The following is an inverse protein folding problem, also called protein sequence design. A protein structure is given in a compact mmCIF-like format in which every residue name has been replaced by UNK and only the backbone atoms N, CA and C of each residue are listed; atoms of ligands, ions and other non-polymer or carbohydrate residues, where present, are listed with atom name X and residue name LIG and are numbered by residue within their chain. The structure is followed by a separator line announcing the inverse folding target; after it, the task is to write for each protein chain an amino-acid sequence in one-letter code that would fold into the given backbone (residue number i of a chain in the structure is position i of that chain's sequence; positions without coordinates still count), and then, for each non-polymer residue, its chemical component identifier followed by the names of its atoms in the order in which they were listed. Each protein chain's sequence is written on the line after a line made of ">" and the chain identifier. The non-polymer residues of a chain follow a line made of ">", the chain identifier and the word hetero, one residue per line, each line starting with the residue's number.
data_IF_047339642588
#
_entry.id   IF_047339642588
#
_cell.length_a   1.000
_cell.length_b   1.000
_cell.length_c   1.000
_cell.angle_alpha   90.00
_cell.angle_beta   90.00
_cell.angle_gamma   90.00
#
_symmetry.space_group_name_H-M   'P 1'
#
loop_
_entity.id
_entity.type
_entity.pdbx_description
1 polymer ?
#
# COMPACT_ATOMS: atom_id res chain seq x y z
N UNK A 1 -22.80 16.08 56.19
CA UNK A 1 -24.12 15.29 54.95
C UNK A 1 -23.67 16.72 54.15
N UNK A 2 -23.08 16.07 53.12
CA UNK A 2 -22.90 16.71 52.05
C UNK A 2 -23.63 16.54 51.09
N UNK A 3 -24.73 16.50 50.38
CA UNK A 3 -25.80 16.98 49.38
C UNK A 3 -24.98 16.85 47.99
N UNK A 4 -24.81 15.45 47.14
CA UNK A 4 -24.37 14.93 45.83
C UNK A 4 -25.63 15.39 45.02
N UNK A 5 -25.40 16.52 44.32
CA UNK A 5 -26.55 16.80 43.26
C UNK A 5 -25.77 15.84 41.97
N UNK A 6 -27.05 15.03 41.59
CA UNK A 6 -26.75 14.18 40.30
C UNK A 6 -27.45 14.65 39.44
N UNK A 7 -26.72 15.35 37.98
CA UNK A 7 -27.18 15.61 36.82
C UNK A 7 -27.46 14.72 36.28
N UNK A 8 -28.84 14.50 35.64
CA UNK A 8 -29.29 13.88 35.17
C UNK A 8 -28.94 13.95 33.67
N UNK A 9 -27.95 13.49 33.03
CA UNK A 9 -27.58 13.74 31.22
C UNK A 9 -28.93 13.24 30.79
N UNK A 10 -29.58 14.15 30.62
CA UNK A 10 -31.00 13.99 29.39
C UNK A 10 -30.16 13.60 28.37
N UNK A 11 -29.87 12.48 27.72
CA UNK A 11 -29.49 11.57 26.50
C UNK A 11 -30.93 11.72 25.71
N UNK A 12 -31.11 12.65 24.68
CA UNK A 12 -32.17 12.57 23.52
C UNK A 12 -32.33 11.56 22.97
N UNK A 13 -32.87 10.77 22.93
CA UNK A 13 -33.01 9.34 22.05
C UNK A 13 -33.58 9.56 20.49
N UNK A 14 -33.91 10.62 20.40
CA UNK A 14 -34.58 11.46 19.46
C UNK A 14 -33.60 11.76 17.88
N UNK A 15 -32.41 12.02 18.16
CA UNK A 15 -31.40 12.90 17.42
C UNK A 15 -30.27 11.54 16.70
N UNK A 16 -30.33 10.82 17.81
CA UNK A 16 -29.99 9.52 17.15
C UNK A 16 -30.40 9.03 15.86
N UNK A 17 -31.63 9.00 16.03
CA UNK A 17 -32.37 7.78 15.06
C UNK A 17 -32.85 8.95 13.91
N UNK A 18 -32.88 10.38 13.59
CA UNK A 18 -33.33 10.92 12.82
C UNK A 18 -31.83 11.01 12.15
N UNK A 19 -30.27 10.93 12.82
CA UNK A 19 -29.28 10.89 11.78
C UNK A 19 -28.96 9.75 11.52
N UNK A 20 -29.61 8.41 12.07
CA UNK A 20 -29.49 7.25 11.60
C UNK A 20 -30.44 7.01 10.33
N UNK A 21 -31.47 7.48 10.36
CA UNK A 21 -32.38 7.51 9.24
C UNK A 21 -31.39 8.41 7.90
N UNK A 22 -30.81 9.74 8.12
CA UNK A 22 -30.65 10.32 7.08
C UNK A 22 -29.28 9.79 6.03
N UNK A 23 -28.68 9.04 7.15
CA UNK A 23 -27.14 8.43 7.23
C UNK A 23 -27.97 7.12 5.67
N UNK A 24 -28.51 6.56 6.52
CA UNK A 24 -29.30 5.45 5.32
C UNK A 24 -29.97 5.78 4.13
N UNK A 25 -30.49 7.00 4.26
CA UNK A 25 -31.24 7.49 2.59
C UNK A 25 -29.78 7.58 2.06
N UNK A 26 -28.88 8.88 1.98
CA UNK A 26 -27.35 9.11 2.06
C UNK A 26 -27.45 7.86 1.07
N UNK A 27 -26.71 6.95 1.79
CA UNK A 27 -25.95 5.26 1.42
C UNK A 27 -26.69 4.75 0.18
N UNK A 28 -28.25 4.71 0.76
CA UNK A 28 -29.17 3.58 -0.16
C UNK A 28 -29.41 4.64 -1.50
N UNK A 29 -29.30 5.90 -1.69
CA UNK A 29 -29.08 6.67 -3.04
C UNK A 29 -27.61 6.87 -3.51
N UNK A 30 -26.67 6.33 -3.29
CA UNK A 30 -25.17 6.46 -3.39
C UNK A 30 -25.38 5.05 -4.18
N UNK A 31 -25.45 4.14 -3.18
CA UNK A 31 -25.49 2.44 -3.62
C UNK A 31 -26.84 2.65 -5.14
N UNK A 32 -27.92 3.41 -5.32
CA UNK A 32 -29.31 3.04 -6.33
C UNK A 32 -27.98 4.07 -7.67
N UNK A 33 -27.26 4.85 -7.21
CA UNK A 33 -26.69 5.93 -8.21
C UNK A 33 -25.17 5.11 -9.34
N UNK A 34 -25.13 3.89 -7.85
CA UNK A 34 -24.14 2.85 -9.08
C UNK A 34 -24.34 2.26 -9.58
N UNK A 35 -25.80 1.18 -9.31
CA UNK A 35 -26.25 0.83 -9.84
C UNK A 35 -27.41 -0.73 -9.39
N UNK A 36 -27.73 -0.08 -8.10
CA UNK A 36 -28.33 -1.06 -7.08
C UNK A 36 -27.54 -2.31 -6.41
N UNK A 37 -28.08 -2.69 -5.27
CA UNK A 37 -27.50 -2.94 -4.30
C UNK A 37 -27.62 -4.54 -5.04
N UNK A 38 -28.39 -5.25 -5.48
CA UNK A 38 -28.52 -6.48 -6.73
C UNK A 38 -27.79 -6.65 -7.42
N UNK A 39 -27.49 -5.67 -7.97
CA UNK A 39 -26.12 -5.67 -9.43
C UNK A 39 -24.90 -5.79 -8.40
N UNK A 40 -24.63 -5.07 -7.39
CA UNK A 40 -23.10 -4.96 -7.16
C UNK A 40 -23.07 -6.33 -6.34
N UNK A 41 -23.99 -7.03 -5.83
CA UNK A 41 -24.04 -8.24 -4.64
C UNK A 41 -23.82 -9.47 -6.37
N UNK A 42 -24.15 -9.11 -7.35
CA UNK A 42 -23.70 -10.01 -8.44
C UNK A 42 -22.45 -10.09 -8.82
N UNK A 43 -21.73 -9.27 -8.68
CA UNK A 43 -20.20 -9.13 -9.15
C UNK A 43 -19.95 -10.08 -8.26
N UNK A 44 -18.95 -11.06 -8.41
CA UNK A 44 -17.89 -11.56 -7.40
C UNK A 44 -16.55 -11.90 -7.68
N UNK A 45 -16.22 -11.52 -8.74
CA UNK A 45 -14.76 -10.76 -9.47
C UNK A 45 -14.77 -9.78 -10.56
N UNK A 46 -13.48 -8.97 -10.24
CA UNK A 46 -13.36 -7.97 -10.98
C UNK A 46 -11.70 -8.20 -11.21
N UNK A 47 -11.38 -7.94 -13.02
CA UNK A 47 -10.18 -7.75 -13.12
C UNK A 47 -10.31 -6.55 -13.97
N UNK A 48 -9.11 -5.57 -13.30
CA UNK A 48 -9.39 -4.31 -13.84
C UNK A 48 -7.48 -4.25 -14.87
N UNK A 49 -7.76 -3.68 -15.91
CA UNK A 49 -6.17 -3.38 -16.58
C UNK A 49 -6.17 -1.91 -16.63
N UNK A 50 -5.04 -1.65 -16.95
CA UNK A 50 -4.59 0.00 -17.45
C UNK A 50 -3.40 0.42 -16.47
N UNK A 51 -3.69 1.63 -16.41
CA UNK A 51 -2.31 2.30 -15.92
C UNK A 51 -1.94 2.99 -14.56
N UNK A 52 -1.25 3.02 -13.52
CA UNK A 52 -0.71 3.24 -12.61
C UNK A 52 0.15 4.61 -12.36
N UNK A 53 0.05 5.32 -11.70
CA UNK A 53 1.47 6.32 -11.71
C UNK A 53 1.52 7.19 -10.42
N UNK A 54 2.66 7.90 -9.65
CA UNK A 54 2.98 8.05 -8.57
C UNK A 54 4.01 9.55 -8.69
N UNK A 55 3.55 10.80 -7.82
CA UNK A 55 4.07 11.97 -8.21
C UNK A 55 3.72 12.64 -9.32
N UNK A 56 3.78 14.10 -9.23
CA UNK A 56 3.57 15.18 -10.03
C UNK A 56 5.20 15.04 -11.36
N UNK A 57 5.96 14.46 -11.28
CA UNK A 57 6.66 13.92 -12.77
C UNK A 57 5.86 13.15 -13.20
N UNK A 58 5.00 12.58 -13.08
CA UNK A 58 4.63 11.44 -13.96
C UNK A 58 3.29 11.81 -14.66
N UNK A 59 2.37 12.89 -14.15
CA UNK A 59 1.06 13.33 -14.47
C UNK A 59 1.29 13.69 -16.77
N UNK A 60 2.26 13.67 -16.42
CA UNK A 60 2.42 13.77 -18.04
C UNK A 60 3.16 12.90 -18.84
N UNK A 61 3.15 11.59 -18.32
CA UNK A 61 3.41 10.07 -18.63
C UNK A 61 2.12 9.18 -17.98
N UNK A 62 0.88 9.82 -18.06
CA UNK A 62 -0.18 9.58 -17.94
C UNK A 62 -0.81 8.79 -19.48
N UNK A 63 -0.45 8.11 -20.18
CA UNK A 63 -0.41 7.19 -21.44
C UNK A 63 0.62 7.15 -22.35
N UNK A 64 1.78 7.71 -21.67
CA UNK A 64 2.82 7.50 -22.80
C UNK A 64 3.87 6.68 -22.31
N UNK A 65 3.74 6.26 -21.48
CA UNK A 65 4.41 4.87 -20.97
C UNK A 65 3.52 3.31 -21.03
N UNK A 66 4.32 2.46 -21.58
CA UNK A 66 3.73 1.06 -21.58
C UNK A 66 3.52 0.78 -20.05
N UNK A 67 2.04 0.64 -19.35
CA UNK A 67 2.30 0.08 -18.69
C UNK A 67 0.55 -0.90 -18.39
N UNK A 68 1.01 -2.52 -17.89
CA UNK A 68 -0.21 -3.01 -18.43
C UNK A 68 0.00 -3.20 -16.34
N UNK A 69 -0.43 -2.32 -15.85
CA UNK A 69 -1.28 -2.40 -14.45
C UNK A 69 -2.10 -3.54 -14.61
N UNK A 70 -2.27 -4.57 -13.74
CA UNK A 70 -3.74 -5.72 -13.82
C UNK A 70 -3.30 -5.51 -12.15
N UNK A 71 -4.95 -5.82 -11.73
CA UNK A 71 -5.27 -5.81 -10.41
C UNK A 71 -6.52 -6.64 -10.66
N UNK A 72 -6.57 -7.94 -9.69
CA UNK A 72 -7.74 -8.87 -9.57
C UNK A 72 -8.37 -8.90 -8.06
N UNK A 73 -9.82 -8.38 -7.91
CA UNK A 73 -10.75 -8.36 -6.68
C UNK A 73 -11.21 -9.72 -6.58
N UNK A 74 -12.05 -10.60 -5.84
CA UNK A 74 -12.97 -11.44 -5.75
C UNK A 74 -13.44 -11.37 -4.20
N UNK A 75 -14.70 -11.76 -3.92
CA UNK A 75 -15.61 -11.78 -2.90
C UNK A 75 -14.88 -13.26 -2.53
N UNK A 76 -14.76 -12.77 -0.87
CA UNK A 76 -15.17 -12.07 0.20
C UNK A 76 -14.52 -11.23 0.62
N UNK A 77 -12.97 -11.14 -0.29
CA UNK A 77 -11.67 -10.35 0.20
C UNK A 77 -10.57 -10.60 0.04
N UNK A 78 -10.44 -11.23 -1.53
CA UNK A 78 -9.39 -11.80 -2.41
C UNK A 78 -8.91 -10.44 -3.16
N UNK A 79 -7.15 -10.41 -3.38
CA UNK A 79 -7.37 -9.57 -4.21
C UNK A 79 -5.56 -9.66 -4.91
N UNK A 80 -5.20 -9.75 -5.77
CA UNK A 80 -4.01 -10.03 -6.72
C UNK A 80 -3.88 -8.77 -7.40
N UNK A 81 -2.32 -8.62 -7.52
CA UNK A 81 -1.92 -7.10 -8.17
C UNK A 81 -0.55 -7.38 -9.02
N UNK A 82 -0.62 -7.58 -10.21
CA UNK A 82 0.62 -7.74 -11.44
C UNK A 82 -0.21 -9.18 -12.36
N UNK A 83 0.39 -9.04 -12.96
CA UNK A 83 0.56 -10.17 -14.09
C UNK A 83 0.63 -11.91 -13.40
N UNK A 84 -0.25 -12.31 -13.56
CA UNK A 84 0.52 -14.16 -13.68
C UNK A 84 -0.08 -15.11 -14.53
N UNK A 85 0.33 -16.27 -14.96
CA UNK A 85 0.13 -16.69 -15.92
C UNK A 85 -1.34 -17.10 -16.15
N UNK A 86 -2.22 -17.42 -14.78
CA UNK A 86 -3.47 -17.73 -14.22
C UNK A 86 -4.63 -16.60 -14.74
N UNK A 87 -4.44 -15.68 -14.60
CA UNK A 87 -4.91 -14.39 -15.04
C UNK A 87 -5.06 -13.67 -17.08
N UNK A 88 -6.22 -14.33 -17.52
CA UNK A 88 -6.54 -13.84 -18.43
C UNK A 88 -6.21 -12.86 -19.38
N UNK A 89 -5.41 -12.93 -20.59
CA UNK A 89 -4.71 -12.14 -21.06
C UNK A 89 -3.30 -11.29 -20.31
N UNK A 90 -2.66 -12.20 -19.63
CA UNK A 90 -1.25 -12.15 -19.06
C UNK A 90 -0.79 -13.68 -19.22
N UNK A 91 -0.91 -14.18 -20.54
CA UNK A 91 -0.80 -15.26 -21.07
C UNK A 91 1.12 -15.56 -20.68
N UNK A 92 1.22 -16.48 -20.12
CA UNK A 92 2.91 -16.46 -19.89
C UNK A 92 3.84 -15.88 -19.38
N UNK A 93 3.03 -14.76 -18.24
CA UNK A 93 3.71 -13.50 -18.04
C UNK A 93 3.36 -13.44 -16.82
N UNK A 94 4.97 -13.55 -15.81
CA UNK A 94 4.59 -12.77 -14.71
C UNK A 94 5.02 -11.71 -14.64
N UNK A 95 4.21 -10.31 -13.75
CA UNK A 95 4.79 -9.41 -14.01
C UNK A 95 6.42 -9.45 -12.89
N UNK A 96 7.00 -7.91 -12.62
CA UNK A 96 8.48 -8.13 -12.26
C UNK A 96 8.08 -8.00 -10.16
N UNK A 97 6.95 -7.80 -9.95
CA UNK A 97 5.72 -7.86 -8.87
C UNK A 97 5.15 -8.18 -8.81
N UNK A 98 4.65 -9.27 -8.41
CA UNK A 98 3.23 -9.64 -7.78
C UNK A 98 3.09 -9.70 -6.43
N UNK A 99 1.54 -9.10 -6.09
CA UNK A 99 1.23 -9.50 -4.74
C UNK A 99 -0.15 -9.73 -4.53
N UNK A 100 -0.45 -10.67 -3.60
CA UNK A 100 -1.77 -11.36 -3.39
C UNK A 100 -1.99 -11.10 -1.77
N UNK A 101 -3.22 -10.95 -1.42
CA UNK A 101 -3.71 -11.68 -0.45
C UNK A 101 -5.29 -12.55 -0.78
N UNK A 102 -4.82 -13.67 -0.09
CA UNK A 102 -5.59 -14.99 -0.39
C UNK A 102 -7.23 -15.10 0.39
N UNK A 103 -7.39 -14.12 1.52
CA UNK A 103 -8.22 -13.98 2.17
C UNK A 103 -7.84 -14.32 4.02
N UNK A 104 -6.84 -14.74 3.93
CA UNK A 104 -5.85 -15.09 5.36
C UNK A 104 -4.80 -14.32 5.26
N UNK A 105 -3.91 -14.24 4.47
CA UNK A 105 -2.88 -13.90 4.55
C UNK A 105 -2.42 -13.16 3.21
N UNK A 106 -1.07 -12.16 3.69
CA UNK A 106 -0.67 -11.43 2.26
C UNK A 106 0.91 -12.08 1.83
N UNK A 107 1.03 -11.75 0.25
CA UNK A 107 2.19 -12.13 -0.09
C UNK A 107 2.83 -11.39 -1.15
N UNK A 108 3.95 -11.11 -1.41
CA UNK A 108 4.69 -10.85 -2.50
C UNK A 108 6.01 -11.40 -3.25
N UNK A 109 5.89 -11.78 -4.49
CA UNK A 109 6.66 -12.13 -5.53
C UNK A 109 7.49 -10.98 -6.56
N UNK A 110 8.97 -11.41 -5.97
CA UNK A 110 9.34 -10.57 -7.27
C UNK A 110 10.65 -11.25 -8.29
N UNK A 111 9.52 -11.48 -9.37
CA UNK A 111 10.60 -12.34 -10.70
C UNK A 111 11.15 -11.76 -11.58
N UNK A 112 11.96 -12.07 -12.10
CA UNK A 112 12.30 -13.69 -12.07
C UNK A 112 13.17 -14.25 -11.25
N UNK A 113 13.52 -13.72 -10.43
CA UNK A 113 14.47 -13.74 -8.79
C UNK A 113 13.78 -14.84 -8.33
N UNK A 114 12.25 -15.09 -8.09
CA UNK A 114 11.54 -15.49 -7.23
C UNK A 114 12.09 -15.79 -6.03
N UNK A 115 11.86 -14.47 -5.19
CA UNK A 115 11.42 -13.87 -3.89
C UNK A 115 10.43 -13.82 -3.66
N UNK A 116 9.51 -14.47 -3.17
CA UNK A 116 8.21 -14.58 -2.24
C UNK A 116 8.66 -14.79 -0.82
N UNK A 117 7.61 -13.74 -0.45
CA UNK A 117 7.75 -13.18 1.16
C UNK A 117 6.24 -13.43 1.74
N UNK A 118 6.33 -13.66 2.67
CA UNK A 118 4.95 -13.49 3.42
C UNK A 118 5.22 -12.00 4.19
N UNK A 119 3.49 -11.30 3.77
CA UNK A 119 3.75 -10.27 4.61
C UNK A 119 3.38 -10.05 5.68
N UNK A 120 3.96 -9.18 6.69
CA UNK A 120 3.28 -9.07 8.11
C UNK A 120 3.05 -7.81 8.52
N UNK A 121 2.74 -7.33 9.32
CA UNK A 121 2.66 -5.92 10.02
C UNK A 121 1.80 -4.93 9.24
N UNK A 122 2.56 -4.06 8.82
CA UNK A 122 2.04 -2.66 8.39
C UNK A 122 1.43 -3.34 6.81
N UNK A 123 2.37 -3.73 6.01
CA UNK A 123 2.19 -4.57 5.10
C UNK A 123 1.27 -5.34 4.86
N UNK A 124 1.18 -6.43 5.89
CA UNK A 124 -0.16 -7.20 5.44
C UNK A 124 -1.43 -6.53 5.42
N UNK A 125 -1.60 -5.88 6.90
CA UNK A 125 -2.45 -4.76 7.17
C UNK A 125 -3.33 -4.50 5.87
N UNK A 126 -2.16 -3.65 4.86
CA UNK A 126 -2.37 -3.19 3.86
C UNK A 126 -2.43 -3.66 2.73
N UNK A 127 -2.21 -4.98 2.63
CA UNK A 127 -2.81 -6.00 1.58
C UNK A 127 -4.44 -6.50 1.88
N UNK A 128 -4.51 -6.95 3.32
CA UNK A 128 -6.14 -6.82 4.05
C UNK A 128 -7.00 -5.97 3.60
N UNK A 129 -6.77 -4.78 4.06
CA UNK A 129 -7.71 -3.71 4.29
C UNK A 129 -7.95 -3.50 2.44
N UNK A 130 -6.97 -3.87 1.14
CA UNK A 130 -7.05 -3.84 -0.11
C UNK A 130 -7.33 -4.37 -0.39
N UNK A 131 -7.86 -5.74 0.10
CA UNK A 131 -8.35 -6.17 -0.59
C UNK A 131 -10.29 -6.40 -0.35
N UNK A 132 -10.24 -5.34 0.48
CA UNK A 132 -12.05 -5.00 0.05
C UNK A 132 -12.50 -5.13 -1.47
N UNK A 133 -14.07 -5.88 -1.61
CA UNK A 133 -14.35 -5.73 -2.41
C UNK A 133 -15.04 -4.88 -3.30
N UNK A 134 -16.27 -4.06 -1.68
CA UNK A 134 -17.03 -3.22 -2.08
C UNK A 134 -16.13 -2.36 -1.10
N UNK A 135 -17.02 -1.06 -1.28
CA UNK A 135 -16.71 0.12 -0.91
C UNK A 135 -17.57 0.30 1.04
N UNK A 136 -16.61 0.65 1.91
CA UNK A 136 -16.97 0.44 3.26
C UNK A 136 -18.78 0.73 3.24
N UNK A 137 -19.08 1.68 2.84
CA UNK A 137 -20.30 1.96 2.94
C UNK A 137 -21.95 1.18 2.00
N UNK A 138 -21.09 0.06 1.35
CA UNK A 138 -21.62 -0.85 1.10
C UNK A 138 -22.33 -1.97 2.21
N UNK A 139 -23.38 -2.61 2.78
CA UNK A 139 -23.76 -3.41 3.52
C UNK A 139 -22.92 -2.83 4.71
N UNK A 140 -22.52 -1.82 5.66
CA UNK A 140 -21.99 -1.18 6.60
C UNK A 140 -22.64 -2.02 7.61
N UNK A 141 -24.22 -1.46 8.11
CA UNK A 141 -24.34 -2.57 9.25
C UNK A 141 -24.23 -4.17 9.48
N UNK A 142 -24.74 -4.34 8.48
CA UNK A 142 -24.46 -6.24 8.36
C UNK A 142 -22.70 -6.56 8.51
N UNK A 143 -21.87 -5.41 7.55
CA UNK A 143 -20.57 -5.56 8.38
C UNK A 143 -20.07 -5.01 9.85
N UNK A 144 -21.04 -4.74 10.64
CA UNK A 144 -20.69 -4.11 11.88
C UNK A 144 -20.51 -3.32 12.14
N UNK A 145 -19.99 -1.91 10.91
CA UNK A 145 -19.59 -1.02 10.91
C UNK A 145 -20.47 0.46 11.15
N UNK A 146 -20.05 1.02 11.66
CA UNK A 146 -20.93 2.31 12.09
C UNK A 146 -20.78 3.68 11.08
N UNK A 147 -21.54 4.61 10.43
CA UNK A 147 -21.79 5.31 9.36
C UNK A 147 -22.75 6.50 10.29
N UNK A 148 -22.13 7.78 10.11
CA UNK A 148 -22.63 9.18 10.06
C UNK A 148 -22.62 9.81 8.86
N UNK A 149 -23.75 10.32 8.95
CA UNK A 149 -23.84 11.94 8.07
C UNK A 149 -23.65 12.97 8.51
N UNK A 150 -22.71 13.43 8.03
CA UNK A 150 -22.10 14.89 8.79
C UNK A 150 -22.66 16.15 8.04
N UNK A 151 -23.69 15.92 7.15
CA UNK A 151 -24.04 17.37 6.68
C UNK A 151 -23.52 17.58 5.37
N UNK A 152 -23.43 18.53 4.10
CA UNK A 152 -23.37 19.12 3.43
C UNK A 152 -21.79 19.92 3.99
N UNK A 153 -20.27 19.35 3.13
CA UNK A 153 -19.37 20.00 3.15
C UNK A 153 -18.58 20.46 2.23
N UNK A 154 -18.16 21.28 2.15
CA UNK A 154 -16.97 22.04 1.07
C UNK A 154 -15.84 21.30 1.02
N UNK A 155 -15.50 20.52 -0.32
CA UNK A 155 -14.45 19.71 -0.38
C UNK A 155 -13.61 20.17 -1.84
N UNK A 156 -12.84 20.80 -1.96
CA UNK A 156 -11.77 21.05 -3.10
C UNK A 156 -12.79 21.50 -4.07
N UNK A 157 -13.59 22.89 -3.67
CA UNK A 157 -14.38 23.77 -3.95
C UNK A 157 -16.04 23.16 -3.84
N UNK A 158 -16.43 21.82 -4.17
CA UNK A 158 -17.28 21.36 -4.48
C UNK A 158 -18.16 21.01 -2.91
N UNK A 159 -19.16 21.20 -3.28
CA UNK A 159 -20.53 21.09 -2.16
C UNK A 159 -21.14 20.22 -2.15
N UNK A 160 -20.49 18.63 -1.33
CA UNK A 160 -21.04 17.50 -1.33
C UNK A 160 -21.59 16.97 0.04
N UNK A 161 -22.46 15.70 -0.48
CA UNK A 161 -23.26 15.10 0.78
C UNK A 161 -22.08 14.45 1.41
N UNK A 162 -21.64 14.15 2.74
CA UNK A 162 -20.53 13.58 3.31
C UNK A 162 -21.12 12.56 4.31
N UNK A 163 -20.33 11.45 4.37
CA UNK A 163 -21.00 10.38 5.06
C UNK A 163 -19.56 9.68 5.79
N UNK A 164 -19.56 9.32 6.93
CA UNK A 164 -18.13 8.79 7.88
C UNK A 164 -18.77 7.23 7.71
N UNK A 165 -17.84 6.56 7.58
CA UNK A 165 -17.83 4.90 7.95
C UNK A 165 -16.49 4.82 8.48
N UNK A 166 -17.15 4.32 10.01
CA UNK A 166 -15.69 3.73 11.07
C UNK A 166 -16.17 2.22 10.79
N UNK A 167 -15.00 1.76 10.39
CA UNK A 167 -14.70 0.25 10.98
C UNK A 167 -13.83 -0.15 11.90
N UNK A 168 -13.80 -1.37 12.19
CA UNK A 168 -12.91 -1.55 13.32
C UNK A 168 -12.15 -2.58 12.84
N UNK A 169 -12.47 -3.14 11.65
CA UNK A 169 -11.15 -3.50 11.08
C UNK A 169 -9.68 -2.83 10.32
N UNK A 170 -9.88 -1.68 9.90
CA UNK A 170 -9.03 -1.25 8.65
C UNK A 170 -9.03 0.23 8.89
N UNK A 171 -7.27 0.62 9.38
CA UNK A 171 -7.72 2.22 9.45
C UNK A 171 -8.22 3.20 10.23
N UNK A 172 -8.00 4.22 10.29
CA UNK A 172 -8.56 5.40 10.41
C UNK A 172 -10.26 5.74 9.66
N UNK A 173 -11.43 6.20 10.39
CA UNK A 173 -12.54 6.64 9.77
C UNK A 173 -12.49 6.75 7.99
N UNK A 174 -13.17 6.11 7.09
CA UNK A 174 -12.86 6.97 5.48
C UNK A 174 -14.32 7.67 5.94
N UNK A 175 -14.04 8.93 5.17
CA UNK A 175 -14.94 10.06 4.56
C UNK A 175 -14.84 9.42 3.43
N UNK A 176 -16.51 10.09 2.94
CA UNK A 176 -17.12 9.53 1.18
C UNK A 176 -18.27 11.00 1.14
N UNK A 177 -18.02 11.38 0.11
CA UNK A 177 -18.45 12.40 -0.75
C UNK A 177 -18.71 12.05 -1.81
N UNK A 178 -20.33 12.55 -2.22
CA UNK A 178 -21.51 12.42 -3.19
C UNK A 178 -21.88 13.84 -3.53
N UNK A 179 -22.06 13.82 -4.53
CA UNK A 179 -22.79 14.65 -5.56
C UNK A 179 -24.44 14.97 -4.91
N UNK A 180 -24.56 15.68 -4.92
CA UNK A 180 -25.52 16.50 -3.89
C UNK A 180 -27.52 15.92 -4.87
N UNK A 181 -27.18 16.11 -6.00
CA UNK A 181 -28.14 15.83 -7.10
C UNK A 181 -28.01 14.30 -7.27
N UNK A 182 -27.40 13.73 -7.81
CA UNK A 182 -27.23 12.20 -8.53
C UNK A 182 -26.68 11.37 -7.43
N UNK A 183 -26.06 12.11 -6.43
CA UNK A 183 -25.73 10.51 -5.14
C UNK A 183 -24.32 9.98 -6.28
N UNK A 184 -23.22 10.22 -6.92
CA UNK A 184 -22.45 9.68 -7.38
C UNK A 184 -21.33 10.13 -6.42
N UNK A 185 -20.54 9.33 -6.34
CA UNK A 185 -19.08 8.84 -5.21
C UNK A 185 -18.51 10.07 -6.35
N UNK A 186 -18.26 11.05 -5.72
CA UNK A 186 -17.16 12.15 -5.82
C UNK A 186 -15.74 12.04 -5.69
N UNK A 187 -15.89 11.89 -4.12
CA UNK A 187 -14.07 11.78 -3.48
C UNK A 187 -14.18 11.26 -2.50
N UNK A 188 -13.23 9.89 -1.29
CA UNK A 188 -12.89 9.62 -0.16
C UNK A 188 -11.59 10.12 -0.01
N UNK A 189 -12.05 10.62 1.18
CA UNK A 189 -11.07 11.18 2.07
C UNK A 189 -10.38 10.32 3.06
N UNK A 190 -9.34 9.93 2.96
CA UNK A 190 -8.49 9.40 3.86
C UNK A 190 -7.47 9.12 4.71
N UNK A 191 -7.04 8.97 5.56
CA UNK A 191 -5.18 9.00 6.04
C UNK A 191 -4.26 7.81 5.81
N UNK A 192 -3.35 8.27 4.60
CA UNK A 192 -3.02 6.34 4.39
C UNK A 192 -1.25 6.90 4.27
N UNK A 193 -0.26 6.29 4.68
CA UNK A 193 0.82 6.19 4.78
C UNK A 193 1.65 6.34 3.54
N UNK A 194 2.36 7.25 2.94
CA UNK A 194 2.67 7.57 1.79
C UNK A 194 4.01 6.30 1.41
N UNK A 195 3.89 5.12 0.76
CA UNK A 195 4.62 3.95 0.36
C UNK A 195 4.61 2.80 1.92
N UNK A 196 4.65 2.16 2.08
CA UNK A 196 5.15 1.61 3.16
C UNK A 196 6.02 1.86 3.87
N UNK A 197 6.88 3.37 3.91
CA UNK A 197 7.75 3.84 4.28
C UNK A 197 7.80 5.17 5.24
N UNK A 198 6.60 5.41 4.64
CA UNK A 198 6.37 7.38 4.85
C UNK A 198 5.48 7.48 5.83
N UNK A 199 5.15 8.38 6.58
CA UNK A 199 4.62 9.15 7.25
C UNK A 199 2.92 9.07 6.52
N UNK A 200 1.83 8.89 7.21
CA UNK A 200 0.57 9.04 6.87
C UNK A 200 0.37 10.33 6.76
N UNK A 201 -0.50 10.84 5.61
CA UNK A 201 -1.00 11.74 5.21
C UNK A 201 -2.33 11.77 4.84
N UNK A 202 -2.76 12.47 5.34
CA UNK A 202 -4.16 13.01 4.74
C UNK A 202 -4.26 13.28 3.05
N UNK A 203 -5.12 12.28 2.53
CA UNK A 203 -5.18 12.04 0.93
C UNK A 203 -6.73 12.52 0.78
N UNK A 204 -7.18 12.56 -0.51
CA UNK A 204 -8.95 12.49 -1.21
C UNK A 204 -8.55 12.17 -2.37
N UNK A 205 -8.67 11.01 -2.56
CA UNK A 205 -9.36 10.29 -3.93
C UNK A 205 -10.67 11.30 -4.49
N UNK A 206 -10.19 11.49 -6.11
CA UNK A 206 -10.61 12.00 -6.29
C UNK A 206 -11.42 11.08 -7.66
N UNK A 207 -12.99 11.08 -7.74
CA UNK A 207 -13.23 10.13 -8.64
C UNK A 207 -13.63 11.17 -10.38
N UNK A 208 -12.49 10.60 -10.93
CA UNK A 208 -12.33 11.09 -12.01
C UNK A 208 -13.53 10.88 -13.78
N UNK A 209 -13.56 9.16 -13.28
CA UNK A 209 -14.40 8.68 -14.75
C UNK A 209 -14.70 7.35 -13.92
N UNK A 210 -15.93 7.02 -14.74
CA UNK A 210 -16.72 5.67 -14.63
C UNK A 210 -16.60 4.91 -15.82
N UNK A 211 -17.00 3.70 -15.68
CA UNK A 211 -17.34 2.83 -16.50
C UNK A 211 -18.21 1.75 -15.85
N UNK A 212 -19.35 1.48 -16.63
CA UNK A 212 -20.28 0.42 -16.40
C UNK A 212 -20.33 -0.40 -16.71
N UNK A 213 -20.25 -1.99 -15.79
CA UNK A 213 -19.76 -3.12 -16.06
C UNK A 213 -21.16 -4.06 -15.23
N UNK A 214 -21.60 -4.70 -15.96
CA UNK A 214 -22.78 -5.42 -16.04
C UNK A 214 -23.94 -4.56 -14.90
N UNK A 215 -24.20 -3.47 -15.18
CA UNK A 215 -25.03 -2.46 -14.86
C UNK A 215 -24.57 -2.00 -13.44
N UNK A 216 -23.36 -2.06 -13.03
CA UNK A 216 -22.77 -1.68 -11.91
C UNK A 216 -21.86 -0.64 -12.18
N UNK A 217 -21.73 0.78 -11.51
CA UNK A 217 -20.85 2.44 -12.20
C UNK A 217 -19.63 2.07 -11.55
N UNK A 218 -18.40 1.44 -11.87
CA UNK A 218 -17.09 1.82 -11.16
C UNK A 218 -16.17 3.00 -11.63
N UNK A 219 -15.49 2.98 -10.42
CA UNK A 219 -14.57 4.14 -11.18
C UNK A 219 -13.25 3.54 -11.91
N UNK A 220 -13.23 4.47 -12.87
CA UNK A 220 -12.29 4.24 -13.84
C UNK A 220 -10.96 4.99 -14.28
N UNK A 221 -11.07 5.72 -13.00
CA UNK A 221 -9.74 6.68 -13.26
C UNK A 221 -10.04 7.89 -11.98
N UNK A 222 -9.40 7.66 -11.29
CA UNK A 222 -8.79 8.06 -9.70
C UNK A 222 -7.66 9.10 -9.55
N UNK A 223 -7.73 10.70 -8.76
CA UNK A 223 -6.42 10.81 -8.63
C UNK A 223 -6.50 11.16 -7.09
N UNK A 224 -5.45 10.69 -6.63
CA UNK A 224 -5.31 11.35 -4.80
C UNK A 224 -4.52 12.46 -5.29
N UNK A 225 -4.91 13.40 -4.07
CA UNK A 225 -4.53 14.34 -3.56
C UNK A 225 -4.22 14.70 -2.14
N UNK A 226 -3.13 15.53 -2.01
CA UNK A 226 -2.93 15.60 -0.80
C UNK A 226 -3.96 16.72 -0.07
N UNK A 227 -4.24 16.18 0.68
CA UNK A 227 -5.34 17.61 1.45
C UNK A 227 -5.27 18.72 1.75
N UNK A 228 -4.17 18.88 2.10
CA UNK A 228 -3.03 19.89 2.28
C UNK A 228 -3.23 20.51 1.46
N UNK A 229 -1.91 20.25 0.61
CA UNK A 229 -1.20 21.40 -0.82
C UNK A 229 -2.49 21.05 -2.32
N UNK A 230 -3.36 20.00 -1.80
CA UNK A 230 -4.30 19.87 -3.12
C UNK A 230 -3.33 19.33 -4.45
N UNK A 231 -2.18 19.06 -4.46
CA UNK A 231 -1.00 18.56 -5.32
C UNK A 231 -1.85 16.85 -5.70
N UNK A 232 -1.48 16.19 -6.67
CA UNK A 232 -1.89 15.31 -6.65
C UNK A 232 -0.56 14.42 -6.76
N UNK A 233 -0.96 13.36 -5.88
CA UNK A 233 0.17 12.66 -5.12
C UNK A 233 0.72 11.12 -6.12
N UNK A 234 -0.59 10.73 -6.53
CA UNK A 234 -0.73 9.73 -7.38
C UNK A 234 -2.31 9.27 -8.11
N UNK A 235 -2.19 8.46 -9.18
CA UNK A 235 -3.34 8.11 -9.73
C UNK A 235 -3.43 6.79 -10.88
N UNK A 236 -4.64 6.60 -10.93
CA UNK A 236 -4.96 5.26 -11.98
C UNK A 236 -5.50 5.53 -12.92
N UNK A 237 -5.82 4.75 -14.10
CA UNK A 237 -6.99 4.82 -14.75
C UNK A 237 -6.80 3.26 -15.56
N UNK A 238 -7.81 2.62 -15.48
CA UNK A 238 -8.40 1.68 -15.75
C UNK A 238 -9.13 1.74 -17.02
N UNK A 239 -8.37 1.08 -18.43
CA UNK A 239 -8.63 1.05 -19.49
C UNK A 239 -10.05 -0.07 -19.72
N UNK A 240 -9.59 -1.34 -19.19
CA UNK A 240 -10.76 -2.28 -19.25
C UNK A 240 -11.10 -2.71 -17.68
N UNK A 241 -12.37 -3.39 -17.58
CA UNK A 241 -12.55 -3.50 -16.08
C UNK A 241 -13.78 -4.53 -16.63
N UNK A 242 -13.39 -5.78 -16.62
CA UNK A 242 -13.85 -7.32 -16.59
C UNK A 242 -14.82 -7.82 -15.42
N UNK A 243 -15.89 -8.26 -15.67
CA UNK A 243 -16.64 -8.61 -14.41
C UNK A 243 -16.84 -10.35 -14.38
N UNK A 244 -17.04 -11.14 -13.51
CA UNK A 244 -17.10 -12.28 -13.38
C UNK A 244 -16.36 -12.88 -14.21
N UNK A 245 -15.14 -12.97 -14.73
CA UNK A 245 -14.59 -13.62 -15.39
C UNK A 245 -13.69 -14.67 -14.63
N UNK A 246 -13.56 -14.30 -13.39
CA UNK A 246 -12.70 -15.38 -12.40
C UNK A 246 -13.36 -15.98 -11.63
N UNK A 247 -13.00 -17.52 -11.53
CA UNK A 247 -14.06 -18.40 -10.24
C UNK A 247 -13.17 -19.15 -9.61
N UNK A 248 -11.56 -19.28 -10.39
CA UNK A 248 -10.79 -20.30 -9.15
C UNK A 248 -10.06 -19.36 -8.17
N UNK A 249 -10.23 -19.59 -7.19
CA UNK A 249 -9.31 -19.11 -6.25
C UNK A 249 -8.32 -18.74 -5.69
N UNK A 250 -7.65 -20.04 -6.43
CA UNK A 250 -6.59 -20.64 -6.25
C UNK A 250 -5.46 -19.41 -7.04
N UNK A 251 -5.72 -18.51 -7.87
CA UNK A 251 -5.37 -17.51 -8.26
C UNK A 251 -4.20 -16.39 -7.50
N UNK A 252 -5.18 -15.98 -6.36
CA UNK A 252 -4.85 -15.11 -5.10
C UNK A 252 -3.84 -15.98 -4.37
N UNK A 253 -3.65 -17.55 -4.56
CA UNK A 253 -2.66 -18.35 -2.96
C UNK A 253 -1.17 -17.92 -3.71
N UNK A 254 -0.88 -18.18 -2.74
CA UNK A 254 1.21 -17.37 -3.20
C UNK A 254 1.44 -18.96 -3.99
N UNK A 255 2.36 -18.35 -5.12
CA UNK A 255 2.82 -19.89 -5.64
C UNK A 255 3.75 -20.13 -5.36
N UNK A 256 4.10 -21.59 -5.84
CA UNK A 256 5.37 -22.49 -5.85
C UNK A 256 6.39 -21.58 -6.23
N UNK A 257 7.62 -21.72 -5.56
CA UNK A 257 9.04 -21.16 -6.31
C UNK A 257 10.31 -21.86 -5.91
N UNK A 258 11.02 -21.91 -6.53
CA UNK A 258 12.55 -22.99 -6.44
C UNK A 258 13.47 -21.64 -7.03
N UNK A 259 13.86 -20.84 -5.88
CA UNK A 259 15.08 -19.97 -5.46
C UNK A 259 15.98 -20.66 -5.89
N UNK A 260 17.45 -20.08 -6.51
CA UNK A 260 18.37 -20.40 -6.64
C UNK A 260 20.09 -19.89 -5.85
N UNK A 261 20.94 -20.03 -5.67
CA UNK A 261 22.02 -19.51 -5.03
C UNK A 261 21.82 -18.67 -4.41
N UNK A 262 22.22 -17.26 -4.75
CA UNK A 262 22.23 -16.01 -3.61
C UNK A 262 21.15 -16.16 -3.06
N UNK A 263 19.78 -16.00 -4.39
CA UNK A 263 18.13 -15.66 -4.18
C UNK A 263 17.99 -16.64 -2.64
N UNK A 264 17.84 -18.22 -2.72
CA UNK A 264 18.17 -18.86 -1.66
C UNK A 264 18.73 -18.61 -0.44
N UNK A 265 19.58 -18.54 -1.02
CA UNK A 265 20.35 -17.92 0.73
C UNK A 265 19.77 -16.58 1.43
N UNK A 266 20.06 -15.77 0.60
CA UNK A 266 18.70 -14.11 1.30
C UNK A 266 17.09 -14.47 1.94
N UNK A 267 16.70 -15.68 1.24
CA UNK A 267 15.42 -16.02 1.70
C UNK A 267 15.54 -16.90 3.30
N UNK A 268 16.44 -17.77 3.03
CA UNK A 268 17.07 -18.51 4.21
C UNK A 268 17.54 -17.36 5.15
N UNK A 269 18.16 -16.38 5.53
CA UNK A 269 18.68 -15.71 5.77
C UNK A 269 17.43 -14.95 6.85
N UNK A 270 15.92 -14.44 5.38
CA UNK A 270 14.95 -13.71 6.09
C UNK A 270 14.31 -14.90 7.21
N UNK A 271 14.40 -15.80 6.73
CA UNK A 271 13.05 -16.69 7.56
C UNK A 271 13.62 -16.84 8.80
N UNK A 272 15.44 -17.31 9.18
CA UNK A 272 16.13 -17.42 10.25
C UNK A 272 16.02 -15.95 11.00
N UNK A 273 15.26 -14.85 10.59
CA UNK A 273 14.96 -13.66 11.68
C UNK A 273 14.62 -13.99 12.66
N UNK A 274 13.64 -15.03 12.55
CA UNK A 274 12.61 -15.73 13.73
C UNK A 274 13.23 -16.50 14.63
N UNK A 275 14.46 -17.09 14.08
CA UNK A 275 14.93 -17.91 15.46
C UNK A 275 16.06 -18.02 15.76
N UNK A 276 16.82 -16.95 15.55
CA UNK A 276 18.38 -17.16 15.29
C UNK A 276 18.64 -15.63 15.44
N UNK A 277 19.71 -15.41 15.82
CA UNK A 277 20.16 -14.02 16.27
C UNK A 277 21.29 -13.80 14.89
N UNK A 278 21.68 -12.58 14.76
CA UNK A 278 21.91 -11.35 13.30
C UNK A 278 23.17 -11.88 13.23
N UNK A 279 24.12 -12.65 13.84
CA UNK A 279 25.36 -13.07 13.39
C UNK A 279 25.27 -14.71 12.94
N UNK A 280 24.39 -15.50 13.56
CA UNK A 280 24.04 -16.79 13.15
C UNK A 280 23.31 -16.62 11.78
N UNK A 281 22.60 -15.53 11.62
CA UNK A 281 21.80 -15.81 9.88
C UNK A 281 22.67 -15.09 8.97
N UNK A 282 23.89 -13.97 9.48
CA UNK A 282 25.40 -13.77 8.67
C UNK A 282 25.84 -15.09 8.27
N UNK A 283 26.21 -15.79 9.08
CA UNK A 283 27.06 -17.21 9.20
C UNK A 283 26.55 -18.07 7.63
N UNK A 284 25.03 -17.69 7.15
CA UNK A 284 24.55 -18.67 5.87
C UNK A 284 25.60 -17.84 4.94
N UNK A 285 25.37 -16.36 5.13
CA UNK A 285 25.92 -15.76 4.26
C UNK A 285 27.61 -15.97 3.88
N UNK A 286 28.40 -16.14 5.10
CA UNK A 286 29.92 -16.60 5.37
C UNK A 286 30.02 -18.05 4.26
N UNK A 287 29.18 -18.68 4.83
CA UNK A 287 28.77 -19.86 3.80
C UNK A 287 28.75 -19.93 2.63
N UNK A 288 27.83 -19.58 2.29
CA UNK A 288 27.43 -19.07 0.56
C UNK A 288 29.16 -18.78 0.02
N UNK A 289 29.23 -17.42 0.60
CA UNK A 289 30.84 -17.07 0.04
C UNK A 289 31.80 -17.97 -0.20
N UNK A 290 31.96 -18.85 1.07
CA UNK A 290 32.93 -19.94 0.86
C UNK A 290 32.96 -21.18 -0.22
N UNK A 291 31.55 -20.90 -0.89
CA UNK A 291 31.24 -22.20 -1.87
C UNK A 291 32.24 -21.68 -3.22
N UNK A 292 32.41 -22.75 -4.40
CA UNK A 292 32.96 -21.76 -5.60
C UNK A 292 31.60 -21.17 -6.14
N UNK A 293 30.65 -21.60 -5.98
CA UNK A 293 29.11 -20.66 -6.51
C UNK A 293 29.33 -19.19 -5.97
N UNK A 294 29.18 -19.55 -4.42
CA UNK A 294 29.47 -17.42 -4.04
C UNK A 294 30.70 -16.91 -4.16
N UNK A 295 31.80 -17.37 -4.43
CA UNK A 295 32.92 -16.47 -4.49
C UNK A 295 32.65 -15.94 -6.02
N UNK A 296 31.92 -16.27 -6.67
CA UNK A 296 32.08 -16.04 -8.67
C UNK A 296 30.56 -14.93 -8.25
N UNK A 297 29.56 -15.18 -7.54
CA UNK A 297 28.35 -14.52 -7.42
C UNK A 297 28.42 -12.88 -7.36
N UNK A 298 27.52 -12.03 -8.03
CA UNK A 298 27.51 -10.49 -7.78
C UNK A 298 26.15 -10.89 -6.35
N UNK A 299 26.59 -10.77 -5.20
CA UNK A 299 25.46 -11.00 -4.44
C UNK A 299 24.57 -9.36 -3.89
N UNK A 300 24.99 -8.37 -4.52
CA UNK A 300 24.65 -6.80 -4.41
C UNK A 300 22.92 -6.68 -4.42
N UNK A 301 23.21 -6.93 -5.13
CA UNK A 301 21.16 -6.90 -5.37
C UNK A 301 20.07 -7.32 -4.35
N UNK A 302 20.85 -8.41 -4.21
CA UNK A 302 20.00 -9.59 -3.37
C UNK A 302 20.31 -9.54 -1.65
N UNK A 303 21.71 -9.08 -1.69
CA UNK A 303 21.79 -8.54 0.19
C UNK A 303 21.23 -7.45 0.11
N UNK A 304 21.16 -6.26 -0.58
CA UNK A 304 20.45 -4.77 -0.69
C UNK A 304 19.04 -5.33 -0.84
N UNK A 305 18.62 -5.97 -0.92
CA UNK A 305 16.96 -6.17 -1.21
C UNK A 305 16.75 -7.25 -0.28
N UNK A 306 17.43 -8.03 0.76
CA UNK A 306 17.24 -8.65 2.14
C UNK A 306 17.46 -7.34 3.37
N UNK A 307 18.35 -6.72 2.73
CA UNK A 307 18.86 -5.24 3.97
C UNK A 307 17.05 -4.62 3.87
N UNK A 308 16.60 -4.67 3.25
CA UNK A 308 15.43 -3.72 2.57
C UNK A 308 14.24 -4.15 3.21
N UNK A 309 13.88 -5.80 3.07
CA UNK A 309 12.53 -6.06 3.65
C UNK A 309 12.74 -6.67 5.14
N UNK A 310 13.93 -6.56 5.62
CA UNK A 310 14.55 -6.26 7.21
C UNK A 310 13.79 -5.22 7.44
N UNK A 311 14.23 -4.03 7.14
CA UNK A 311 13.88 -2.31 6.90
C UNK A 311 12.58 -2.40 7.77
N UNK A 312 11.46 -3.17 6.29
CA UNK A 312 10.16 -2.97 6.38
C UNK A 312 9.33 -3.20 7.19
N UNK A 313 10.20 -4.45 8.37
CA UNK A 313 9.64 -4.92 9.09
C UNK A 313 10.29 -4.76 10.63
N UNK A 314 11.02 -3.31 10.46
CA UNK A 314 11.87 -2.75 11.67
C UNK A 314 12.92 -3.46 12.62
N UNK A 315 13.49 -4.49 11.38
CA UNK A 315 14.37 -5.27 12.50
C UNK A 315 15.53 -4.94 11.89
N UNK A 316 16.56 -3.56 12.40
CA UNK A 316 17.56 -3.09 12.26
C UNK A 316 18.71 -3.58 12.68
N UNK A 317 18.26 -4.70 13.43
CA UNK A 317 19.33 -5.47 14.33
C UNK A 317 19.83 -6.63 13.12
N UNK A 318 19.10 -7.25 12.32
CA UNK A 318 19.30 -7.83 10.84
C UNK A 318 19.99 -7.33 9.82
N UNK A 319 19.54 -5.89 9.64
CA UNK A 319 19.19 -5.24 8.46
C UNK A 319 20.86 -4.19 8.55
N UNK A 320 21.14 -3.84 9.51
CA UNK A 320 22.69 -3.53 9.90
C UNK A 320 23.88 -3.86 9.06
N UNK A 321 24.16 -5.63 9.75
CA UNK A 321 24.79 -6.23 9.61
C UNK A 321 24.54 -6.54 8.11
N UNK A 322 23.84 -6.78 7.36
CA UNK A 322 23.76 -6.86 5.62
C UNK A 322 24.30 -5.47 4.75
N UNK A 323 23.97 -4.40 5.84
CA UNK A 323 24.51 -3.45 4.95
C UNK A 323 25.87 -3.07 4.71
N UNK A 324 26.61 -3.15 6.41
CA UNK A 324 27.96 -3.10 6.57
C UNK A 324 28.83 -4.29 5.68
N UNK A 325 28.04 -5.25 5.90
CA UNK A 325 29.00 -6.77 4.83
C UNK A 325 29.28 -6.01 3.41
N UNK A 326 28.00 -5.49 2.62
CA UNK A 326 28.24 -5.27 1.37
C UNK A 326 29.40 -3.90 1.20
N UNK A 327 29.57 -3.13 2.36
CA UNK A 327 30.78 -2.02 2.41
C UNK A 327 31.70 -2.40 2.44
N UNK A 328 32.34 -3.02 3.72
CA UNK A 328 33.09 -4.41 3.45
C UNK A 328 33.94 -5.15 2.30
N UNK A 329 33.19 -5.74 1.86
CA UNK A 329 33.26 -6.67 0.55
C UNK A 329 34.01 -4.90 -0.61
N UNK A 330 32.85 -4.31 -0.73
CA UNK A 330 33.39 -3.11 -1.44
C UNK A 330 33.25 -1.53 -0.64
N UNK A 331 34.40 -1.47 -0.57
CA UNK A 331 34.45 0.12 0.21
C UNK A 331 34.04 1.66 -0.43
N UNK A 332 34.42 1.25 -1.76
CA UNK A 332 33.77 2.50 -2.80
C UNK A 332 32.51 2.21 -3.22
N UNK A 333 31.61 1.22 -3.13
CA UNK A 333 30.04 0.94 -3.29
C UNK A 333 29.48 2.67 -2.33
N UNK A 334 29.07 3.26 -3.24
CA UNK A 334 28.37 5.00 -2.88
C UNK A 334 26.74 3.90 -2.56
N UNK A 335 26.40 3.33 -3.41
CA UNK A 335 25.00 2.74 -3.06
C UNK A 335 25.29 2.02 -1.63
N UNK A 336 25.94 1.37 -1.49
CA UNK A 336 25.64 0.50 0.05
C UNK A 336 25.76 1.68 0.94
N UNK A 337 26.78 2.49 1.00
CA UNK A 337 26.54 3.89 1.89
C UNK A 337 25.31 4.19 2.04
N UNK A 338 24.64 4.70 0.71
CA UNK A 338 23.65 5.36 1.09
C UNK A 338 22.55 3.85 0.90
N UNK A 339 22.28 2.77 1.59
CA UNK A 339 21.61 1.77 1.94
C UNK A 339 21.69 1.62 3.42
N UNK A 340 22.77 1.94 4.18
CA UNK A 340 23.24 2.14 5.41
C UNK A 340 22.73 3.61 6.16
N UNK A 341 22.64 4.50 5.17
CA UNK A 341 21.68 5.88 5.31
C UNK A 341 20.33 5.43 5.65
N UNK A 342 20.01 4.91 4.52
CA UNK A 342 18.73 4.93 4.63
C UNK A 342 17.88 4.01 6.03
N UNK A 343 18.83 3.46 6.60
CA UNK A 343 18.61 2.10 7.57
C UNK A 343 18.95 3.13 8.97
N UNK A 344 19.97 3.82 9.03
CA UNK A 344 19.75 4.62 10.03
C UNK A 344 18.53 5.80 10.14
N UNK A 345 18.33 6.39 9.04
CA UNK A 345 17.37 7.21 8.76
C UNK A 345 16.01 6.92 9.28
N UNK A 346 15.83 5.42 9.24
CA UNK A 346 14.25 4.94 9.58
C UNK A 346 14.19 4.89 11.42
N UNK A 347 15.70 4.31 11.33
CA UNK A 347 16.33 4.27 13.30
C UNK A 347 16.04 5.74 13.55
N UNK A 348 15.81 6.65 12.89
CA UNK A 348 15.75 8.36 13.37
C UNK A 348 17.02 8.56 13.93
N UNK A 349 18.30 7.77 13.80
CA UNK A 349 19.61 8.34 13.96
C UNK A 349 20.06 9.13 12.62
N UNK A 350 19.61 10.23 12.91
CA UNK A 350 19.51 12.03 11.54
C UNK A 350 21.44 11.88 11.54
N UNK A 351 22.03 11.90 12.80
CA UNK A 351 23.64 12.01 12.67
C UNK A 351 24.37 10.39 12.19
N UNK A 352 24.30 9.51 12.16
CA UNK A 352 24.67 8.62 11.22
C UNK A 352 24.27 8.27 10.00
N UNK A 353 22.76 8.83 9.60
CA UNK A 353 21.97 8.97 8.48
C UNK A 353 22.80 9.74 7.83
N UNK A 354 23.29 11.40 8.28
CA UNK A 354 24.06 12.05 7.58
C UNK A 354 25.10 11.56 7.06
N UNK A 355 25.98 11.03 8.10
CA UNK A 355 27.30 10.30 7.92
C UNK A 355 27.42 9.60 6.32
N UNK A 356 26.18 8.95 6.83
CA UNK A 356 26.33 7.87 5.50
C UNK A 356 26.04 8.31 3.82
N UNK A 357 25.14 9.17 3.97
CA UNK A 357 24.70 9.63 2.75
C UNK A 357 25.88 10.92 1.97
N UNK A 358 26.67 11.43 3.15
CA UNK A 358 27.82 11.91 3.06
C UNK A 358 28.99 11.45 2.32
N UNK A 359 29.25 10.28 3.12
CA UNK A 359 30.11 9.31 2.20
C UNK A 359 29.83 8.75 0.97
N UNK A 360 28.20 8.53 0.73
CA UNK A 360 27.80 7.67 -1.00
C UNK A 360 27.84 8.76 -1.78
N UNK A 361 27.90 10.28 -1.44
CA UNK A 361 27.98 11.16 -2.58
C UNK A 361 29.29 11.28 -2.57
N UNK A 362 30.47 11.57 -1.82
CA UNK A 362 31.31 11.81 -1.71
C UNK A 362 32.19 10.62 -2.60
N UNK A 363 31.96 9.09 -2.71
CA UNK A 363 32.24 8.40 -3.62
C UNK A 363 31.61 8.58 -4.70
N UNK A 364 30.86 9.58 -5.41
CA UNK A 364 30.26 9.87 -6.77
C UNK A 364 28.83 9.58 -6.52
N UNK A 365 28.41 8.93 -6.10
CA UNK A 365 26.85 8.73 -6.21
C UNK A 365 26.00 10.06 -6.41
N UNK A 366 25.64 9.90 -7.66
CA UNK A 366 24.42 10.97 -8.09
C UNK A 366 23.26 10.88 -8.13
N UNK A 367 22.48 10.18 -6.82
CA UNK A 367 20.86 9.72 -6.72
C UNK A 367 20.40 11.34 -6.31
N UNK A 368 19.21 11.79 -6.64
CA UNK A 368 18.03 12.94 -6.38
C UNK A 368 17.82 12.48 -5.06
N UNK A 369 17.05 11.16 -5.03
CA UNK A 369 16.60 10.90 -3.58
C UNK A 369 17.52 10.74 -2.67
N UNK A 370 19.05 10.65 -2.05
CA UNK A 370 20.27 10.94 -1.38
C UNK A 370 20.02 12.12 -1.33
N UNK A 371 20.49 12.88 -2.81
CA UNK A 371 20.90 14.68 -2.08
C UNK A 371 19.49 14.93 -1.56
N UNK A 372 18.36 15.04 -1.93
CA UNK A 372 17.32 15.66 -1.27
C UNK A 372 17.50 15.52 0.07
N UNK A 373 17.42 13.79 0.85
CA UNK A 373 17.58 13.51 2.02
C UNK A 373 19.12 13.87 2.94
N UNK A 374 19.80 13.97 2.04
CA UNK A 374 21.16 14.78 2.55
C UNK A 374 20.53 15.92 2.72
N UNK A 375 20.42 16.97 2.03
CA UNK A 375 20.01 18.48 2.61
C UNK A 375 19.20 18.42 3.40
N UNK A 376 17.62 17.74 3.39
CA UNK A 376 16.98 17.83 4.96
C UNK A 376 17.93 17.79 6.07
N UNK A 377 18.60 16.93 6.66
CA UNK A 377 19.29 16.36 7.41
C UNK A 377 20.53 17.29 7.67
N UNK A 378 21.65 18.16 6.65
CA UNK A 378 21.89 19.18 6.83
C UNK A 378 21.41 20.50 7.55
N UNK A 379 20.02 20.95 6.67
CA UNK A 379 19.34 22.06 7.12
C UNK A 379 18.93 21.66 8.70
N UNK A 380 18.57 20.25 8.74
CA UNK A 380 17.94 20.27 10.17
C UNK A 380 18.89 20.01 11.66
N UNK A 381 20.25 19.81 11.50
CA UNK A 381 21.47 20.10 12.27
C UNK A 381 21.90 21.23 12.37
N UNK A 382 22.02 22.24 10.82
CA UNK A 382 22.33 23.76 11.44
C UNK A 382 21.06 24.35 12.12
N UNK A 383 20.03 23.99 12.23
CA UNK A 383 18.88 24.63 13.10
C UNK A 383 18.85 24.85 14.47
N UNK A 384 19.48 23.44 14.79
CA UNK A 384 19.44 22.62 16.42
C UNK A 384 20.48 23.43 17.44
#
# INVERSE_FOLDING_TARGET
>A
MRTILLLALLVCPGATMAQMDRTDEIVTKAITAMGGIEKIHALHSLVFRGFHYEGAYKQEYAGSRQSSAVMVRMRPGLRLVGCRPEIPGCTGQWGRIVEGFDGSRGWELNWPKQRLVRTINKAERALHCGAAFDYAFIDYRQRGFRASYLGRKSVLGESLEAVQINRDDCGPPMMYYFDPASFELRMREMTIPIHARGDAVDTIAVSKSFKTVNGVKLISREEEVNAKTGDVIDGAEWTSIEANTIDDRKIFEAPEVHPVGITAVVLQMLARTQDATPAQMMELYTKFRASDEGRNTDVVYDMNWLGFELLKVDRYDYALPVFRELIEENPQSGSAYASLGEAYLQMKDDAKALEAFQHAVNLGLKNEDVLRKLSRLQKASQGS
#
